data_IF_046546159248
#
_entry.id   IF_046546159248
#
_cell.length_a   1.000
_cell.length_b   1.000
_cell.length_c   1.000
_cell.angle_alpha   90.00
_cell.angle_beta   90.00
_cell.angle_gamma   90.00
#
_symmetry.space_group_name_H-M   'P 1'
#
loop_
_entity.id
_entity.type
_entity.pdbx_description
1 polymer ?
#
# COMPACT_ATOMS: atom_id res chain seq x y z
N UNK A 1 -32.40 -0.07 -17.53
CA UNK A 1 -31.84 0.24 -16.64
C UNK A 1 -31.37 -1.22 -15.87
N UNK A 2 -31.06 -2.16 -15.84
CA UNK A 2 -30.39 -3.46 -14.87
C UNK A 2 -30.28 -2.91 -13.65
N UNK A 3 -31.01 -3.37 -12.84
CA UNK A 3 -30.95 -3.10 -10.96
C UNK A 3 -30.03 -3.94 -10.99
N UNK A 4 -28.40 -3.13 -10.30
CA UNK A 4 -27.85 -3.96 -9.64
C UNK A 4 -27.81 -4.93 -8.68
N UNK A 5 -27.85 -6.38 -8.27
CA UNK A 5 -28.17 -6.94 -7.63
C UNK A 5 -27.83 -6.30 -5.83
N UNK A 6 -28.78 -6.03 -5.04
CA UNK A 6 -27.83 -5.83 -3.72
C UNK A 6 -27.23 -6.70 -3.03
N UNK A 7 -25.86 -5.71 -2.53
CA UNK A 7 -24.91 -6.55 -2.11
C UNK A 7 -25.20 -7.24 -0.21
N UNK A 8 -25.45 -8.50 -0.16
CA UNK A 8 -25.67 -8.82 1.29
C UNK A 8 -24.45 -8.30 2.52
N UNK A 9 -24.75 -8.36 3.57
CA UNK A 9 -23.78 -8.03 4.71
C UNK A 9 -22.88 -9.20 4.62
N UNK A 10 -21.55 -8.69 4.92
CA UNK A 10 -20.44 -9.07 5.34
C UNK A 10 -19.86 -9.42 6.46
N UNK A 11 -19.17 -10.53 6.58
CA UNK A 11 -18.33 -11.47 8.30
C UNK A 11 -17.07 -11.60 7.56
N UNK A 12 -16.29 -11.56 8.41
CA UNK A 12 -14.90 -11.87 8.34
C UNK A 12 -15.43 -13.81 8.80
N UNK A 13 -14.86 -14.76 7.87
CA UNK A 13 -14.89 -16.32 7.64
C UNK A 13 -13.41 -16.27 9.19
N UNK A 14 -12.61 -15.29 9.63
CA UNK A 14 -11.07 -15.62 10.13
C UNK A 14 -11.87 -16.36 11.34
N UNK A 15 -11.41 -17.39 11.82
CA UNK A 15 -11.61 -18.10 13.14
C UNK A 15 -10.69 -17.48 14.36
N UNK A 16 -9.61 -16.40 13.89
CA UNK A 16 -9.15 -15.40 15.27
C UNK A 16 -9.57 -14.82 16.67
N UNK A 17 -9.12 -15.26 17.89
CA UNK A 17 -10.11 -14.55 18.74
C UNK A 17 -10.29 -12.80 18.77
N UNK A 18 -11.05 -12.70 18.84
CA UNK A 18 -11.61 -10.98 19.07
C UNK A 18 -12.84 -10.54 18.33
N UNK A 19 -13.14 -9.21 18.11
CA UNK A 19 -14.43 -9.06 17.24
C UNK A 19 -14.34 -9.26 15.88
N UNK A 20 -15.24 -10.03 15.51
CA UNK A 20 -15.14 -10.34 14.00
C UNK A 20 -15.52 -8.75 13.50
N UNK A 21 -15.00 -8.83 12.01
CA UNK A 21 -15.04 -7.41 11.51
C UNK A 21 -16.07 -7.80 10.72
N UNK A 22 -16.97 -6.74 10.57
CA UNK A 22 -18.40 -7.19 9.81
C UNK A 22 -18.44 -5.63 9.15
N UNK A 23 -19.35 -5.66 7.96
CA UNK A 23 -19.96 -4.76 7.44
C UNK A 23 -21.25 -4.68 7.23
N UNK A 24 -22.37 -4.04 7.87
CA UNK A 24 -23.47 -3.92 7.33
C UNK A 24 -24.09 -3.97 5.28
N UNK A 25 -25.21 -4.42 5.42
CA UNK A 25 -25.55 -4.78 3.31
C UNK A 25 -25.15 -3.50 2.75
N UNK A 26 -25.20 -1.90 3.46
CA UNK A 26 -25.14 -0.70 2.97
C UNK A 26 -23.48 -0.31 2.63
N UNK A 27 -22.79 -0.63 4.02
CA UNK A 27 -21.02 -0.43 3.84
C UNK A 27 -20.85 -1.31 2.99
N UNK A 28 -21.32 -2.83 2.68
CA UNK A 28 -20.19 -3.90 2.12
C UNK A 28 -20.90 -3.01 0.32
N UNK A 29 -22.09 -2.52 0.24
CA UNK A 29 -22.25 -1.96 -1.27
C UNK A 29 -21.19 -1.02 -1.43
N UNK A 30 -21.10 -0.07 -0.30
CA UNK A 30 -20.20 0.72 -0.46
C UNK A 30 -19.00 0.37 -1.30
N UNK A 31 -18.10 -0.19 -0.34
CA UNK A 31 -16.95 -1.19 -0.18
C UNK A 31 -16.63 -1.61 -1.56
N UNK A 32 -17.91 -2.58 -2.31
CA UNK A 32 -17.87 -3.38 -3.43
C UNK A 32 -17.57 -2.06 -4.32
N UNK A 33 -18.55 -0.99 -4.62
CA UNK A 33 -18.43 -0.40 -5.27
C UNK A 33 -17.35 0.67 -5.70
N UNK A 34 -16.54 0.96 -4.81
CA UNK A 34 -15.28 1.24 -4.65
C UNK A 34 -14.52 0.61 -5.19
N UNK A 35 -14.32 -0.85 -5.17
CA UNK A 35 -13.69 -1.70 -5.38
C UNK A 35 -13.36 -1.80 -6.89
N UNK A 36 -14.85 -1.93 -7.28
CA UNK A 36 -14.84 -2.24 -8.93
C UNK A 36 -14.31 -0.87 -9.59
N UNK A 37 -14.70 0.38 -9.17
CA UNK A 37 -14.41 1.55 -9.36
C UNK A 37 -12.43 1.03 -9.75
N UNK A 38 -12.16 1.06 -8.39
CA UNK A 38 -10.68 0.84 -8.55
C UNK A 38 -10.30 -0.59 -9.47
N UNK A 39 -10.54 -1.39 -9.85
CA UNK A 39 -10.64 -2.38 -10.80
C UNK A 39 -10.73 -1.95 -12.01
N UNK A 40 -12.00 -0.97 -12.41
CA UNK A 40 -12.34 -0.71 -13.94
C UNK A 40 -11.23 -0.07 -14.17
N UNK A 41 -10.80 1.21 -13.68
CA UNK A 41 -9.27 1.83 -13.69
C UNK A 41 -7.84 1.38 -13.85
N UNK A 42 -8.05 -0.15 -13.08
CA UNK A 42 -6.64 -1.02 -13.57
C UNK A 42 -5.78 -0.57 -14.71
N UNK A 43 -6.34 -0.67 -15.56
CA UNK A 43 -5.83 -0.64 -17.08
C UNK A 43 -5.26 0.30 -17.33
N UNK A 44 -6.11 0.99 -17.19
CA UNK A 44 -5.34 3.29 -17.63
C UNK A 44 -4.21 3.28 -16.55
N UNK A 45 -4.19 2.73 -15.58
CA UNK A 45 -3.49 2.80 -14.24
C UNK A 45 -1.89 1.94 -14.71
N UNK A 46 -1.94 0.85 -15.23
CA UNK A 46 -1.12 -0.13 -15.64
C UNK A 46 -0.73 0.34 -16.80
N UNK A 47 -1.15 0.81 -17.60
CA UNK A 47 -0.13 1.74 -18.80
C UNK A 47 0.86 2.71 -18.55
N UNK A 48 -0.20 3.61 -17.28
CA UNK A 48 0.60 4.97 -17.35
C UNK A 48 2.01 4.32 -15.99
N UNK A 49 1.81 3.32 -15.22
CA UNK A 49 3.23 2.89 -14.50
C UNK A 49 3.91 2.24 -15.56
N UNK A 50 3.38 1.48 -16.57
CA UNK A 50 4.31 0.40 -17.37
C UNK A 50 4.97 2.05 -18.42
N UNK A 51 4.36 2.78 -18.57
CA UNK A 51 5.23 3.89 -19.47
C UNK A 51 6.01 4.37 -19.04
N UNK A 52 5.69 4.86 -17.62
CA UNK A 52 6.97 5.22 -17.06
C UNK A 52 8.06 4.28 -16.69
N UNK A 53 7.76 3.09 -16.45
CA UNK A 53 9.31 1.77 -16.48
C UNK A 53 9.79 1.78 -17.71
N UNK A 54 9.39 1.64 -18.49
CA UNK A 54 10.14 1.82 -20.06
C UNK A 54 10.99 3.08 -20.20
N UNK A 55 9.93 4.22 -20.48
CA UNK A 55 10.71 5.73 -20.20
C UNK A 55 11.91 5.23 -19.60
N UNK A 56 12.39 4.61 -18.07
CA UNK A 56 13.44 5.15 -17.18
C UNK A 56 13.89 3.58 -17.20
N UNK A 57 13.78 2.86 -17.72
CA UNK A 57 14.27 1.41 -17.65
C UNK A 57 15.65 1.16 -17.66
N UNK A 58 16.43 2.03 -19.35
CA UNK A 58 17.52 1.60 -19.44
C UNK A 58 18.64 3.00 -18.62
N UNK A 59 18.01 4.28 -18.56
CA UNK A 59 18.98 5.60 -18.27
C UNK A 59 19.00 5.05 -16.33
N UNK A 60 17.69 4.99 -15.81
CA UNK A 60 17.83 4.81 -14.42
C UNK A 60 17.50 3.47 -13.49
N UNK A 61 17.64 2.49 -14.40
CA UNK A 61 17.62 1.10 -14.28
C UNK A 61 16.22 0.73 -13.27
N UNK A 62 15.05 1.32 -14.24
CA UNK A 62 13.42 1.29 -13.45
C UNK A 62 13.02 -0.13 -13.74
N UNK A 63 12.16 -0.85 -12.83
CA UNK A 63 11.43 -1.97 -12.93
C UNK A 63 9.80 -1.68 -11.84
N UNK A 64 8.87 -2.34 -12.46
CA UNK A 64 8.03 -2.60 -12.38
C UNK A 64 7.59 -4.13 -11.56
N UNK A 65 7.53 -3.94 -9.98
CA UNK A 65 7.60 -4.93 -8.99
C UNK A 65 6.39 -5.46 -8.64
N UNK A 66 6.42 -6.52 -8.59
CA UNK A 66 4.84 -6.98 -8.26
C UNK A 66 3.59 -6.08 -8.29
N UNK A 67 3.32 -6.55 -9.99
CA UNK A 67 2.34 -5.94 -10.78
C UNK A 67 1.17 -6.99 -10.34
N UNK A 68 1.33 -8.34 -9.95
CA UNK A 68 0.24 -9.42 -9.77
C UNK A 68 -0.80 -8.98 -8.64
N UNK A 69 0.17 -8.31 -7.63
CA UNK A 69 -0.40 -7.64 -6.11
C UNK A 69 -0.93 -6.49 -5.74
N UNK A 70 -1.47 -5.34 -7.52
CA UNK A 70 -1.32 -4.18 -7.47
C UNK A 70 -2.62 -3.84 -6.72
N UNK A 71 -3.92 -4.89 -7.19
CA UNK A 71 -5.09 -4.25 -7.20
C UNK A 71 -5.20 -5.47 -5.53
N UNK A 72 -5.61 -4.27 -3.95
CA UNK A 72 -5.86 -5.17 -2.95
C UNK A 72 -7.30 -5.94 -3.49
N UNK A 73 -7.31 -7.44 -2.89
CA UNK A 73 -8.19 -8.18 -3.02
C UNK A 73 -9.17 -7.88 -2.22
N UNK A 74 -10.67 -7.97 -3.00
CA UNK A 74 -11.92 -7.19 -2.15
C UNK A 74 -12.48 -7.41 -1.15
N UNK A 75 -12.00 -9.46 -0.46
CA UNK A 75 -11.67 -9.74 1.03
C UNK A 75 -10.64 -8.95 1.62
N UNK A 76 -9.48 -8.49 1.37
CA UNK A 76 -8.56 -7.91 2.07
C UNK A 76 -9.36 -6.32 2.56
N UNK A 77 -9.89 -5.76 1.48
CA UNK A 77 -10.39 -4.31 1.26
C UNK A 77 -11.77 -4.24 2.34
N UNK A 78 -12.71 -5.17 2.29
CA UNK A 78 -13.76 -5.30 3.60
C UNK A 78 -13.01 -5.29 4.70
N UNK A 79 -12.08 -6.51 5.01
CA UNK A 79 -11.40 -6.64 6.06
C UNK A 79 -10.81 -5.45 6.50
N UNK A 80 -10.29 -4.48 6.15
CA UNK A 80 -9.02 -3.31 5.98
C UNK A 80 -10.54 -2.04 6.23
N UNK A 81 -11.55 -2.49 6.41
CA UNK A 81 -12.63 -0.88 6.27
C UNK A 81 -13.09 -1.41 7.73
N UNK A 82 -13.81 -2.30 7.17
CA UNK A 82 -14.36 -3.10 8.77
C UNK A 82 -13.66 -3.17 10.07
N UNK A 83 -12.31 -3.11 10.13
CA UNK A 83 -11.71 -3.04 11.15
C UNK A 83 -11.17 -1.59 11.59
N UNK A 84 -11.53 -0.84 10.24
CA UNK A 84 -11.66 0.92 10.71
C UNK A 84 -12.83 1.63 11.10
N UNK A 85 -14.02 0.92 11.00
CA UNK A 85 -15.47 0.68 11.28
C UNK A 85 -15.38 0.64 12.82
N UNK A 86 -15.30 2.05 13.07
CA UNK A 86 -15.60 2.40 14.81
C UNK A 86 -16.55 3.14 14.81
N UNK A 87 -17.62 3.18 16.20
CA UNK A 87 -19.07 3.71 16.25
C UNK A 87 -18.76 5.06 15.46
N UNK A 88 -19.37 5.62 15.20
CA UNK A 88 -19.48 7.11 14.75
C UNK A 88 -18.59 7.86 13.96
N UNK A 89 -17.51 6.93 13.11
CA UNK A 89 -17.04 7.39 12.33
C UNK A 89 -17.86 7.26 10.71
N UNK A 90 -17.91 8.48 9.85
CA UNK A 90 -18.64 7.88 8.51
C UNK A 90 -17.96 7.51 7.97
N UNK A 91 -18.66 6.17 7.08
CA UNK A 91 -17.64 5.19 6.26
C UNK A 91 -17.10 5.79 5.00
N UNK A 92 -18.14 6.99 4.35
CA UNK A 92 -17.09 7.84 3.51
C UNK A 92 -15.52 8.08 3.99
N UNK A 93 -15.52 8.63 5.43
CA UNK A 93 -14.10 9.14 5.56
C UNK A 93 -13.20 7.81 5.74
N UNK A 94 -13.77 6.92 5.94
CA UNK A 94 -13.10 5.45 6.10
C UNK A 94 -12.01 4.99 5.12
N UNK A 95 -13.12 5.49 4.18
CA UNK A 95 -12.91 4.72 2.73
C UNK A 95 -11.60 5.83 2.30
N UNK A 96 -12.05 7.12 2.54
CA UNK A 96 -10.94 8.09 1.62
C UNK A 96 -10.05 8.21 2.10
N UNK A 97 -9.36 7.34 3.29
CA UNK A 97 -7.87 6.69 4.33
C UNK A 97 -7.40 5.91 3.27
N UNK A 98 -8.37 5.04 2.76
CA UNK A 98 -7.59 3.86 1.94
C UNK A 98 -7.06 4.06 0.95
N UNK A 99 -5.84 4.83 0.67
CA UNK A 99 -4.60 4.98 -0.58
C UNK A 99 -4.38 4.21 -1.33
N UNK A 100 -4.39 2.81 -1.01
CA UNK A 100 -3.42 2.09 -1.81
C UNK A 100 -4.03 0.26 -2.03
N UNK A 101 -5.37 1.23 -2.67
CA UNK A 101 -6.56 0.09 -3.21
C UNK A 101 -5.51 -0.33 -4.42
N UNK A 102 -5.20 0.48 -5.25
CA UNK A 102 -4.48 0.22 -6.24
C UNK A 102 -3.06 0.75 -5.87
N UNK A 103 -1.89 -0.10 -5.95
CA UNK A 103 -0.92 0.27 -5.28
C UNK A 103 0.62 -0.37 -6.18
N UNK A 104 1.40 0.54 -6.79
CA UNK A 104 2.39 0.02 -7.92
C UNK A 104 3.75 -0.02 -7.06
N UNK A 105 4.67 -0.97 -7.22
CA UNK A 105 6.00 -0.54 -6.93
C UNK A 105 6.88 -0.60 -7.87
N UNK A 106 7.89 0.49 -8.17
CA UNK A 106 8.71 0.94 -8.81
C UNK A 106 10.13 0.67 -8.01
N UNK A 107 11.39 -0.17 -8.80
CA UNK A 107 12.64 0.36 -8.08
C UNK A 107 13.31 1.04 -9.37
N UNK A 108 14.23 1.86 -8.85
CA UNK A 108 15.59 2.45 -9.47
C UNK A 108 16.89 1.88 -8.74
N UNK A 109 17.93 2.04 -9.96
CA UNK A 109 19.57 2.30 -9.30
C UNK A 109 20.06 2.98 -8.31
N UNK A 110 20.86 2.45 -7.36
CA UNK A 110 20.69 3.34 -6.00
C UNK A 110 21.12 4.50 -6.59
N UNK A 111 22.25 4.59 -7.76
CA UNK A 111 23.09 5.75 -7.86
C UNK A 111 21.86 7.35 -8.33
N UNK A 112 20.92 6.32 -9.01
CA UNK A 112 19.79 6.93 -10.11
C UNK A 112 18.36 6.94 -9.35
N UNK A 113 18.38 6.73 -7.81
CA UNK A 113 17.18 6.59 -7.42
C UNK A 113 15.92 8.35 -7.23
N UNK A 114 16.66 9.02 -6.81
CA UNK A 114 16.57 10.45 -6.46
C UNK A 114 16.07 10.77 -8.11
N UNK A 115 16.98 10.68 -9.03
CA UNK A 115 16.27 10.98 -10.20
C UNK A 115 15.28 10.56 -11.08
N UNK A 116 15.16 9.06 -10.72
CA UNK A 116 14.11 8.09 -11.54
C UNK A 116 12.98 8.41 -10.72
N UNK A 117 12.80 8.90 -9.73
CA UNK A 117 11.85 9.14 -8.81
C UNK A 117 10.92 10.52 -8.95
N UNK A 118 12.23 11.68 -9.34
CA UNK A 118 11.87 12.90 -10.24
C UNK A 118 11.14 12.70 -11.36
N UNK A 119 11.81 11.86 -11.85
CA UNK A 119 10.99 11.71 -13.51
C UNK A 119 9.58 11.22 -13.81
N UNK A 120 9.71 10.35 -13.05
CA UNK A 120 8.12 9.58 -12.36
C UNK A 120 6.90 10.88 -12.40
N UNK A 121 7.54 11.95 -11.67
CA UNK A 121 6.95 12.53 -11.49
C UNK A 121 6.45 13.55 -12.53
N UNK A 122 7.51 14.06 -13.23
CA UNK A 122 7.46 14.93 -14.34
C UNK A 122 6.45 14.13 -15.38
N UNK A 123 6.89 12.71 -15.63
CA UNK A 123 6.30 12.02 -16.46
C UNK A 123 4.47 11.61 -16.17
N UNK A 124 4.13 11.58 -15.20
CA UNK A 124 2.86 11.66 -14.58
C UNK A 124 2.28 12.63 -14.47
N UNK A 125 2.45 14.06 -14.37
CA UNK A 125 2.42 15.54 -14.11
C UNK A 125 2.05 15.87 -16.03
N UNK A 126 2.99 15.22 -17.13
CA UNK A 126 3.03 15.24 -18.30
C UNK A 126 1.85 14.47 -19.03
N UNK A 127 1.35 13.42 -18.01
CA UNK A 127 -0.21 12.64 -18.63
C UNK A 127 -1.51 13.48 -17.50
N UNK A 128 -1.32 14.44 -17.33
CA UNK A 128 -2.00 14.75 -16.36
C UNK A 128 -2.58 14.21 -15.04
N UNK A 129 -1.45 13.31 -14.39
CA UNK A 129 -2.02 12.96 -13.29
C UNK A 129 -1.29 14.39 -12.21
N UNK A 130 -2.19 14.07 -10.89
CA UNK A 130 -2.14 15.10 -10.06
C UNK A 130 -1.83 13.71 -8.80
N UNK A 131 -0.62 14.83 -8.12
CA UNK A 131 -0.01 14.48 -6.59
C UNK A 131 -1.27 14.92 -5.72
N UNK A 132 -1.67 13.38 -4.86
CA UNK A 132 -2.37 14.06 -4.13
C UNK A 132 -1.79 14.76 -2.44
N UNK A 133 -2.16 16.00 -2.08
CA UNK A 133 -1.57 17.28 -1.24
C UNK A 133 -1.59 16.12 0.12
N UNK A 134 -0.01 16.18 0.42
CA UNK A 134 0.41 15.54 2.11
C UNK A 134 0.04 14.01 1.60
N UNK A 135 0.58 12.91 0.71
CA UNK A 135 0.45 12.30 0.33
C UNK A 135 2.04 11.56 0.34
N UNK A 136 2.99 12.12 0.24
CA UNK A 136 4.00 11.77 0.32
C UNK A 136 4.89 11.37 1.43
N UNK A 137 4.99 10.29 1.17
CA UNK A 137 5.97 9.65 2.93
C UNK A 137 7.52 9.20 2.35
N UNK A 138 8.40 9.92 2.85
CA UNK A 138 9.85 9.55 2.91
C UNK A 138 10.48 8.12 4.03
N UNK A 139 10.68 7.77 3.95
CA UNK A 139 11.13 6.70 5.18
C UNK A 139 12.43 6.15 5.13
N UNK A 140 13.51 6.63 4.28
CA UNK A 140 15.09 6.38 4.14
C UNK A 140 15.58 6.44 5.37
N UNK A 141 15.08 7.38 6.75
CA UNK A 141 15.93 7.26 7.52
C UNK A 141 15.03 6.49 8.61
N UNK A 142 14.21 5.59 7.96
CA UNK A 142 13.65 4.31 8.59
C UNK A 142 14.62 3.16 9.14
N UNK A 143 14.52 3.10 10.63
CA UNK A 143 15.49 1.86 10.66
C UNK A 143 14.89 0.92 10.20
N UNK A 144 13.39 0.53 9.90
CA UNK A 144 13.06 -0.82 9.81
C UNK A 144 12.12 -0.71 8.55
N UNK A 145 11.96 0.17 7.64
CA UNK A 145 11.56 0.25 6.30
C UNK A 145 12.05 1.29 5.38
N UNK A 146 12.40 1.04 4.17
CA UNK A 146 13.66 2.13 3.91
C UNK A 146 12.67 2.16 2.50
N UNK A 147 12.32 2.93 2.23
CA UNK A 147 11.53 3.67 1.20
C UNK A 147 10.85 5.20 0.46
N UNK A 148 10.73 5.24 -0.21
CA UNK A 148 9.03 6.55 -0.68
C UNK A 148 7.95 6.37 -1.05
N UNK A 149 7.26 6.96 -0.66
CA UNK A 149 5.73 6.65 -1.46
C UNK A 149 5.11 7.93 -1.81
N UNK A 150 4.11 7.69 -2.40
CA UNK A 150 3.11 9.15 -3.03
C UNK A 150 1.88 8.41 -3.68
N UNK A 151 1.01 8.99 -3.33
CA UNK A 151 -0.20 8.87 -4.18
C UNK A 151 -0.85 9.77 -4.57
N UNK A 152 -0.91 9.17 -6.21
CA UNK A 152 -1.40 9.86 -6.94
C UNK A 152 -3.35 9.90 -7.56
N UNK A 153 -3.56 10.60 -7.79
CA UNK A 153 -4.81 11.08 -8.66
C UNK A 153 -5.05 11.00 -10.20
N UNK A 154 -5.97 10.18 -10.73
CA UNK A 154 -6.38 9.76 -12.05
C UNK A 154 -6.78 11.12 -12.93
N UNK A 155 -6.42 12.12 -14.25
CA UNK A 155 -6.53 13.00 -14.19
C UNK A 155 -8.40 13.18 -14.78
N UNK A 156 -9.47 12.49 -14.40
CA UNK A 156 -10.83 12.93 -14.32
C UNK A 156 -11.42 12.69 -12.91
N UNK A 157 -10.64 12.18 -12.15
CA UNK A 157 -10.81 12.21 -10.44
C UNK A 157 -10.92 11.54 -10.00
N UNK A 158 -11.60 9.74 -11.02
CA UNK A 158 -12.20 8.82 -10.54
C UNK A 158 -11.46 7.48 -9.91
N UNK A 159 -10.38 7.72 -9.83
CA UNK A 159 -9.48 6.85 -9.73
C UNK A 159 -7.79 7.22 -8.73
N UNK A 160 -7.88 6.80 -7.43
CA UNK A 160 -6.13 7.04 -7.12
C UNK A 160 -5.63 5.44 -6.92
N UNK A 161 -4.25 5.96 -6.87
CA UNK A 161 -3.42 4.92 -6.90
C UNK A 161 -1.61 5.34 -6.04
N UNK A 162 -1.20 4.59 -5.30
CA UNK A 162 0.08 4.63 -4.24
C UNK A 162 0.87 3.89 -5.81
N UNK A 163 2.33 4.72 -5.52
CA UNK A 163 3.31 3.99 -6.12
C UNK A 163 4.76 4.44 -4.67
N UNK A 164 5.12 3.33 -4.61
CA UNK A 164 5.97 2.87 -3.17
C UNK A 164 7.57 2.61 -4.41
N UNK A 165 8.24 3.41 -3.96
CA UNK A 165 9.57 3.39 -4.77
C UNK A 165 10.89 3.21 -3.81
N UNK A 166 11.60 2.35 -4.56
CA UNK A 166 12.37 1.12 -3.62
C UNK A 166 13.86 1.37 -4.08
N UNK A 167 14.74 0.87 -3.85
CA UNK A 167 16.17 0.33 -4.40
C UNK A 167 15.50 -1.52 -4.46
N UNK A 168 16.50 -1.66 -5.96
CA UNK A 168 16.37 -3.09 -5.58
C UNK A 168 16.43 -3.94 -4.25
N UNK A 169 17.70 -3.19 -3.01
CA UNK A 169 17.74 -3.92 -2.40
C UNK A 169 16.92 -3.63 -1.20
N UNK A 170 16.48 -2.53 -1.34
CA UNK A 170 15.12 -1.83 0.13
C UNK A 170 13.64 -3.07 -0.81
N UNK A 171 13.38 -3.20 -1.79
CA UNK A 171 12.27 -3.75 -2.17
C UNK A 171 12.51 -5.85 -1.96
N UNK A 172 13.79 -5.89 -2.18
CA UNK A 172 13.82 -7.65 -1.79
C UNK A 172 14.06 -7.37 -0.31
N UNK A 173 14.31 -6.91 0.76
CA UNK A 173 14.23 -6.70 1.96
C UNK A 173 12.98 -6.86 2.52
N UNK A 174 12.32 -5.77 1.87
CA UNK A 174 10.71 -5.58 2.43
C UNK A 174 10.16 -7.12 1.59
N UNK A 175 10.42 -7.28 0.76
CA UNK A 175 9.75 -8.45 0.39
C UNK A 175 9.97 -10.12 0.62
N UNK A 176 11.02 -10.32 1.33
CA UNK A 176 11.30 -11.50 2.19
C UNK A 176 10.70 -11.12 3.71
N UNK A 177 11.16 -9.90 4.28
CA UNK A 177 10.44 -9.66 4.94
C UNK A 177 8.97 -9.98 5.65
N UNK A 178 8.56 -9.98 4.03
CA UNK A 178 6.27 -9.50 4.00
C UNK A 178 5.76 -9.57 5.28
N UNK A 179 6.23 -10.97 6.04
CA UNK A 179 5.23 -11.63 7.08
C UNK A 179 6.02 -10.67 8.75
N UNK A 180 6.95 -10.37 8.38
CA UNK A 180 7.64 -9.74 9.81
C UNK A 180 6.99 -7.91 9.38
N UNK A 181 6.90 -7.85 8.34
CA UNK A 181 6.57 -6.35 7.98
C UNK A 181 5.18 -6.31 8.24
N UNK A 182 3.92 -6.96 7.75
CA UNK A 182 2.82 -7.59 8.43
C UNK A 182 2.73 -7.06 9.94
N UNK A 183 3.28 -8.05 10.55
CA UNK A 183 3.48 -8.01 11.66
C UNK A 183 4.05 -6.72 12.64
N UNK A 184 4.56 -5.84 12.03
CA UNK A 184 5.03 -4.12 12.15
C UNK A 184 3.95 -3.68 11.91
N UNK A 185 3.32 -3.29 10.81
CA UNK A 185 2.56 -2.72 10.35
C UNK A 185 0.86 -2.86 10.76
N UNK A 186 0.90 -4.42 11.14
CA UNK A 186 -0.03 -4.92 11.94
C UNK A 186 -0.22 -4.52 13.65
N UNK A 187 -0.76 -3.89 13.94
CA UNK A 187 -1.84 -3.73 15.29
C UNK A 187 -2.44 -4.86 15.17
N UNK A 188 -2.14 -5.97 15.23
CA UNK A 188 -2.76 -7.41 14.70
C UNK A 188 -2.16 -8.25 14.76
N UNK A 189 -1.71 -8.31 15.96
CA UNK A 189 -1.95 -9.70 17.45
C UNK A 189 -2.42 -8.69 18.08
N UNK A 190 -3.71 -8.86 18.45
CA UNK A 190 -4.34 -8.07 19.68
C UNK A 190 -3.85 -9.09 20.56
N UNK A 191 -3.37 -9.13 22.31
CA UNK A 191 -3.52 -9.85 22.78
C UNK A 191 -4.18 -11.05 23.13
N UNK A 192 -3.70 -12.57 22.97
CA UNK A 192 -4.23 -13.54 23.44
C UNK A 192 -4.34 -13.45 24.77
N UNK A 193 -5.09 -12.92 25.64
CA UNK A 193 -5.72 -12.77 26.55
C UNK A 193 -4.54 -11.82 27.71
N UNK A 194 -5.28 -11.61 29.04
CA UNK A 194 -5.28 -10.44 29.65
C UNK A 194 -3.59 -9.94 30.02
N UNK A 195 -3.75 -8.75 30.23
CA UNK A 195 -1.87 -8.40 30.73
C UNK A 195 -0.86 -8.27 29.31
N UNK A 196 -0.10 -7.32 29.57
CA UNK A 196 0.87 -7.02 28.56
C UNK A 196 1.85 -8.09 28.60
N UNK A 197 1.73 -8.76 27.48
CA UNK A 197 3.08 -9.78 27.06
C UNK A 197 4.07 -9.12 26.92
N UNK A 198 5.20 -9.29 27.60
CA UNK A 198 6.52 -8.63 27.10
C UNK A 198 6.95 -9.82 25.90
N UNK A 199 6.74 -10.71 25.88
CA UNK A 199 6.71 -11.25 24.25
C UNK A 199 6.48 -10.78 23.26
N UNK A 200 5.51 -10.13 23.39
CA UNK A 200 4.52 -9.26 22.20
C UNK A 200 5.50 -8.30 21.60
N UNK A 201 5.73 -7.60 22.82
CA UNK A 201 6.80 -6.49 22.68
C UNK A 201 8.37 -6.45 21.98
N UNK A 202 8.75 -8.12 22.56
CA UNK A 202 9.81 -8.57 22.27
C UNK A 202 10.06 -9.30 21.02
N UNK A 203 9.23 -9.83 20.59
CA UNK A 203 8.75 -10.46 19.01
C UNK A 203 8.40 -9.15 17.71
N UNK A 204 8.14 -8.10 18.26
CA UNK A 204 8.20 -7.01 17.48
C UNK A 204 9.70 -6.09 17.49
N UNK A 205 10.47 -6.24 18.86
CA UNK A 205 11.41 -5.96 19.20
C UNK A 205 12.47 -6.63 18.28
N UNK A 206 12.69 -7.41 17.94
CA UNK A 206 13.26 -8.74 17.28
C UNK A 206 12.81 -8.62 16.16
N UNK A 207 11.78 -8.39 15.33
CA UNK A 207 11.36 -8.11 13.75
C UNK A 207 11.93 -6.67 13.57
N UNK A 208 12.05 -5.48 14.39
CA UNK A 208 12.54 -4.43 14.31
C UNK A 208 14.43 -4.51 14.00
N UNK A 209 14.79 -5.42 15.35
CA UNK A 209 16.54 -6.04 15.25
C UNK A 209 16.88 -6.71 14.09
N UNK A 210 16.24 -7.67 13.69
CA UNK A 210 16.14 -8.20 12.49
C UNK A 210 15.83 -7.35 11.05
N UNK A 211 14.83 -6.67 11.07
CA UNK A 211 14.90 -5.22 9.80
C UNK A 211 15.87 -4.23 9.98
N UNK A 212 16.37 -3.74 11.22
CA UNK A 212 17.39 -2.75 11.48
C UNK A 212 18.88 -3.31 10.58
N UNK A 213 19.15 -4.60 11.33
CA UNK A 213 20.41 -5.34 11.04
C UNK A 213 20.53 -5.35 9.25
N UNK A 214 19.36 -5.82 8.64
CA UNK A 214 18.93 -5.86 7.13
C UNK A 214 19.29 -5.23 6.31
N UNK A 215 18.76 -4.10 6.75
CA UNK A 215 18.37 -2.17 6.56
C UNK A 215 19.82 -1.50 6.76
N UNK A 216 20.54 -2.29 7.65
CA UNK A 216 21.92 -1.85 7.84
C UNK A 216 23.31 -1.84 7.14
N UNK A 217 22.81 -3.10 6.48
CA UNK A 217 23.54 -3.85 5.49
C UNK A 217 23.35 -3.09 4.05
N UNK A 218 21.99 -2.44 3.66
CA UNK A 218 21.82 -1.46 2.33
C UNK A 218 22.64 -0.35 2.83
N UNK A 219 23.81 0.02 1.02
CA UNK A 219 24.36 1.14 1.48
C UNK A 219 23.17 2.81 0.83
N UNK A 220 23.23 3.74 1.70
CA UNK A 220 22.70 4.83 2.14
C UNK A 220 22.72 5.16 0.46
N UNK A 221 21.22 5.31 0.32
CA UNK A 221 21.51 5.93 -1.59
C UNK A 221 22.05 6.88 -2.18
N UNK A 222 23.16 6.67 -3.20
CA UNK A 222 24.36 7.03 -3.63
C UNK A 222 24.92 7.85 -2.92
N UNK A 223 25.77 7.51 -1.87
CA UNK A 223 26.59 8.80 -1.08
C UNK A 223 27.58 9.39 -2.56
N UNK A 224 27.19 10.52 -2.96
CA UNK A 224 28.21 11.69 -3.11
C UNK A 224 28.40 12.44 -2.30
#
# INVERSE_FOLDING_TARGET
MTAKKPVAAWKDDSTAPGRRAELTADQNQAVTDRWEAARAAHKDLDAAVEAVEEALRDTHGAKLEGKQHRLMGLKAFRRKVALQAEEHVPLEAILRTVRDLNRYTLTFAPNTYTEGVRHTYALLHERGYAIVPGSEQNTWEDPVYKGFRAVWQHPDGTARFEIAFHTPDSYRVKAENHLLYDLYRGNHLLPLGAETDPMAESHEDAAKIIQHQRYGEIPAKGSN
#
